data_IF_998846183660
#
_entry.id   IF_998846183660
#
_cell.length_a   1.000
_cell.length_b   1.000
_cell.length_c   1.000
_cell.angle_alpha   90.00
_cell.angle_beta   90.00
_cell.angle_gamma   90.00
#
_symmetry.space_group_name_H-M   'P 1'
#
loop_
_entity.id
_entity.type
_entity.pdbx_description
1 polymer ?
#
# COMPACT_ATOMS: atom_id res chain seq x y z
N UNK A 1 0.46 6.90 -14.68
CA UNK A 1 2.06 6.49 -14.24
C UNK A 1 2.23 8.29 -14.09
N UNK A 2 3.38 8.62 -12.47
CA UNK A 2 3.41 9.65 -11.93
C UNK A 2 4.90 9.89 -13.16
N UNK A 3 4.75 11.14 -12.98
CA UNK A 3 6.47 11.49 -13.60
C UNK A 3 7.45 11.61 -12.70
N UNK A 4 8.06 10.22 -12.50
CA UNK A 4 9.69 10.44 -11.31
C UNK A 4 10.33 11.37 -12.22
N UNK A 5 10.39 12.76 -11.39
CA UNK A 5 11.48 13.45 -12.58
C UNK A 5 12.91 12.82 -12.30
N UNK A 6 13.62 12.80 -13.18
CA UNK A 6 14.88 12.36 -13.18
C UNK A 6 16.06 13.42 -12.60
N UNK A 7 15.66 13.87 -11.69
CA UNK A 7 16.22 15.59 -11.64
C UNK A 7 17.49 14.82 -10.31
N UNK A 8 16.96 13.98 -9.67
CA UNK A 8 18.33 13.63 -9.20
C UNK A 8 19.34 12.20 -9.14
N UNK A 9 19.68 12.28 -8.41
CA UNK A 9 21.05 10.73 -8.60
C UNK A 9 20.20 10.00 -7.57
N UNK A 10 19.43 9.82 -6.52
CA UNK A 10 18.34 8.39 -6.14
C UNK A 10 17.29 8.36 -7.11
N UNK A 11 16.56 9.46 -7.43
CA UNK A 11 15.87 8.82 -8.85
C UNK A 11 15.76 8.58 -10.09
N UNK A 12 16.82 8.40 -10.41
CA UNK A 12 17.39 7.50 -11.60
C UNK A 12 18.22 6.45 -10.69
N UNK A 13 18.72 6.10 -9.92
CA UNK A 13 18.76 5.07 -9.07
C UNK A 13 17.89 4.30 -8.90
N UNK A 14 16.79 4.46 -8.38
CA UNK A 14 15.42 4.25 -8.35
C UNK A 14 14.64 3.44 -9.99
N UNK A 15 14.65 4.12 -10.59
CA UNK A 15 13.81 4.15 -12.24
C UNK A 15 15.28 2.95 -12.54
N UNK A 16 16.42 2.50 -12.74
CA UNK A 16 17.36 1.75 -12.97
C UNK A 16 17.27 0.52 -11.92
N UNK A 17 16.90 0.27 -10.80
CA UNK A 17 15.85 -0.35 -9.90
C UNK A 17 14.96 -1.09 -10.64
N UNK A 18 13.78 -0.17 -11.05
CA UNK A 18 12.59 -0.71 -11.50
C UNK A 18 12.73 -1.48 -12.57
N UNK A 19 13.64 -1.42 -14.03
CA UNK A 19 14.32 -1.65 -14.89
C UNK A 19 14.91 -2.88 -14.77
N UNK A 20 15.23 -3.04 -14.17
CA UNK A 20 15.94 -4.45 -13.12
C UNK A 20 14.49 -5.29 -12.49
N UNK A 21 14.12 -5.31 -12.01
CA UNK A 21 12.75 -6.30 -11.31
C UNK A 21 11.42 -5.98 -12.81
N UNK A 22 11.63 -5.47 -13.73
CA UNK A 22 9.83 -5.27 -14.38
C UNK A 22 10.49 -5.63 -16.25
N UNK A 23 11.62 -5.16 -15.88
CA UNK A 23 12.14 -5.46 -17.26
C UNK A 23 13.25 -5.86 -17.50
N UNK A 24 13.55 -6.71 -16.91
CA UNK A 24 14.97 -7.87 -16.75
C UNK A 24 15.99 -7.47 -17.02
N UNK A 25 16.36 -6.10 -16.76
CA UNK A 25 17.78 -5.54 -17.37
C UNK A 25 18.34 -5.95 -16.03
N UNK A 26 20.28 -6.47 -16.56
CA UNK A 26 21.22 -6.90 -15.36
C UNK A 26 21.27 -5.70 -14.67
N UNK A 27 21.44 -6.80 -13.62
CA UNK A 27 22.25 -5.42 -12.19
C UNK A 27 20.83 -6.85 -10.90
N UNK A 28 21.49 -6.05 -9.50
CA UNK A 28 20.71 -6.63 -8.14
C UNK A 28 19.74 -5.24 -8.11
N UNK A 29 18.43 -5.72 -8.34
CA UNK A 29 17.65 -5.13 -7.93
C UNK A 29 17.19 -4.63 -6.08
N UNK A 30 17.41 -5.92 -5.42
CA UNK A 30 16.96 -5.56 -4.26
C UNK A 30 18.28 -4.99 -3.23
N UNK A 31 19.43 -5.27 -3.50
CA UNK A 31 20.30 -4.28 -2.67
C UNK A 31 20.49 -2.66 -3.14
N UNK A 32 19.64 -1.86 -4.56
CA UNK A 32 19.69 -0.83 -4.74
C UNK A 32 18.41 -0.40 -3.96
N UNK A 33 17.37 -0.94 -3.69
CA UNK A 33 15.98 -0.74 -3.43
C UNK A 33 16.18 -0.34 -1.41
N UNK A 34 17.36 -1.33 -1.22
CA UNK A 34 17.60 -1.31 0.21
C UNK A 34 18.22 0.11 0.34
N UNK A 35 19.35 0.28 -0.14
CA UNK A 35 19.92 1.57 0.04
C UNK A 35 19.28 2.96 -0.09
N UNK A 36 18.18 2.67 -0.99
CA UNK A 36 17.36 3.98 -1.46
C UNK A 36 16.92 3.94 -0.05
N UNK A 37 15.75 3.15 0.33
CA UNK A 37 14.98 2.88 1.54
C UNK A 37 15.50 3.24 2.78
N UNK A 38 16.91 2.74 3.22
CA UNK A 38 17.37 3.39 4.37
C UNK A 38 17.95 4.67 4.15
N UNK A 39 18.12 5.75 3.13
CA UNK A 39 18.24 6.75 2.76
C UNK A 39 17.01 7.89 2.69
N UNK A 40 15.85 7.08 3.14
CA UNK A 40 14.77 7.95 3.18
C UNK A 40 13.76 7.90 1.65
N UNK A 41 13.95 6.84 0.39
CA UNK A 41 13.45 7.23 -0.72
C UNK A 41 11.94 6.83 -0.50
N UNK A 42 11.20 7.62 -0.72
CA UNK A 42 9.55 6.37 -0.58
C UNK A 42 9.07 5.39 -1.26
N UNK A 43 9.53 5.99 -2.56
CA UNK A 43 9.35 5.02 -3.77
C UNK A 43 9.90 3.43 -3.53
N UNK A 44 11.04 3.30 -3.41
CA UNK A 44 12.06 2.00 -3.26
C UNK A 44 11.25 1.75 -1.31
N UNK A 45 10.72 2.55 -0.41
CA UNK A 45 10.24 1.71 0.83
C UNK A 45 8.84 0.73 -0.11
N UNK A 46 8.09 1.65 -0.83
CA UNK A 46 6.81 1.24 -0.95
C UNK A 46 6.99 -0.28 -2.07
N UNK A 47 8.13 -0.05 -2.90
CA UNK A 47 8.30 -1.21 -3.67
C UNK A 47 8.84 -2.41 -2.85
N UNK A 48 9.50 -2.50 -2.15
CA UNK A 48 10.29 -3.74 -0.79
C UNK A 48 8.99 -3.73 -0.01
N UNK A 49 7.93 -3.05 0.33
CA UNK A 49 6.76 -3.40 1.48
C UNK A 49 5.91 -4.11 0.45
N UNK A 50 5.53 -3.82 -0.89
CA UNK A 50 4.79 -4.52 -2.03
C UNK A 50 5.65 -5.74 -2.38
N UNK A 51 7.08 -6.06 -2.35
CA UNK A 51 7.77 -6.97 -2.60
C UNK A 51 7.20 -7.92 -1.12
N UNK A 52 7.33 -7.88 0.10
CA UNK A 52 6.92 -8.70 0.64
C UNK A 52 5.77 -8.82 1.76
N UNK A 53 4.90 -8.02 0.63
CA UNK A 53 3.29 -8.49 0.82
C UNK A 53 2.66 -9.03 -0.37
N UNK A 54 3.95 -9.67 -0.94
CA UNK A 54 2.80 -9.65 -2.54
C UNK A 54 3.14 -11.25 -2.98
N UNK A 55 4.11 -11.81 -2.22
CA UNK A 55 5.05 -13.28 -2.94
C UNK A 55 3.76 -14.56 -2.03
N UNK A 56 2.86 -14.23 -1.35
CA UNK A 56 2.24 -15.20 -0.36
C UNK A 56 3.66 -15.94 0.82
N UNK A 57 4.21 -15.27 1.20
CA UNK A 57 5.63 -15.22 1.73
C UNK A 57 4.33 -15.56 3.49
N UNK A 58 5.29 -16.94 3.82
CA UNK A 58 4.90 -16.77 5.46
C UNK A 58 4.74 -15.87 6.19
N UNK A 59 5.87 -14.94 5.61
CA UNK A 59 6.08 -13.57 6.55
C UNK A 59 5.42 -12.60 7.29
N UNK A 60 5.22 -12.30 7.78
CA UNK A 60 4.80 -11.36 8.75
C UNK A 60 4.30 -9.98 7.93
N UNK A 61 3.93 -9.98 7.57
CA UNK A 61 3.13 -7.97 7.04
C UNK A 61 3.87 -7.11 8.10
N UNK A 62 3.98 -7.68 9.43
CA UNK A 62 4.70 -7.07 10.50
C UNK A 62 3.73 -6.20 11.13
N UNK A 63 4.32 -5.61 12.18
CA UNK A 63 4.05 -4.39 12.79
C UNK A 63 4.35 -3.17 12.27
N UNK A 64 3.38 -1.67 12.21
CA UNK A 64 4.13 -0.61 11.84
C UNK A 64 5.25 0.53 12.68
N UNK A 65 5.27 -0.37 13.89
CA UNK A 65 6.55 -0.01 14.72
C UNK A 65 7.66 -0.88 13.99
N UNK A 66 7.96 -1.76 13.29
CA UNK A 66 8.60 -2.89 13.00
C UNK A 66 9.09 -2.12 11.42
N UNK A 67 10.20 -1.29 11.48
CA UNK A 67 10.82 -0.21 10.65
C UNK A 67 11.03 -1.03 9.23
N UNK A 68 11.46 -2.22 9.31
CA UNK A 68 11.40 -3.08 8.26
C UNK A 68 10.67 -4.16 7.84
N UNK A 69 9.47 -4.20 8.13
CA UNK A 69 8.32 -4.87 7.99
C UNK A 69 7.79 -3.99 6.84
N UNK A 70 6.69 -4.99 6.15
CA UNK A 70 5.92 -4.02 5.27
C UNK A 70 5.36 -3.14 5.59
N UNK A 71 4.82 -3.06 6.60
CA UNK A 71 3.49 -2.68 7.15
C UNK A 71 4.60 -1.20 8.20
N UNK A 72 5.71 -1.48 8.48
CA UNK A 72 6.80 -0.10 8.54
C UNK A 72 7.40 0.64 7.99
N UNK A 73 7.37 -0.20 6.48
CA UNK A 73 8.27 0.79 5.03
C UNK A 73 6.77 1.63 4.97
N UNK A 74 5.62 0.90 4.23
CA UNK A 74 4.47 1.54 3.95
C UNK A 74 4.27 2.89 5.10
N UNK A 75 4.30 2.32 6.32
CA UNK A 75 4.29 3.78 7.01
C UNK A 75 5.43 4.48 7.30
N UNK A 76 6.56 4.37 6.93
CA UNK A 76 7.63 5.13 6.81
C UNK A 76 7.79 6.21 5.49
N UNK A 77 7.27 5.40 4.41
CA UNK A 77 7.07 6.45 3.13
C UNK A 77 5.53 7.11 3.35
N UNK A 78 4.77 6.79 4.19
CA UNK A 78 3.84 7.99 4.15
C UNK A 78 4.25 9.29 5.34
N UNK A 79 4.93 8.89 6.11
CA UNK A 79 5.15 9.45 6.65
C UNK A 79 6.59 10.90 6.28
N UNK A 80 7.02 10.43 5.24
CA UNK A 80 7.95 10.77 3.98
C UNK A 80 6.90 11.94 3.07
N UNK A 81 5.81 11.56 3.16
CA UNK A 81 4.79 12.24 2.29
C UNK A 81 4.16 11.34 1.07
N UNK A 82 4.31 10.26 1.07
CA UNK A 82 3.94 9.45 -0.35
C UNK A 82 2.98 8.87 0.12
N UNK A 83 1.95 9.53 -0.59
CA UNK A 83 0.08 9.23 -0.11
C UNK A 83 -0.53 7.66 -0.52
N UNK A 84 0.13 7.12 -1.68
CA UNK A 84 0.14 6.23 -2.04
C UNK A 84 0.71 4.91 -0.93
N UNK A 85 1.27 5.35 -0.20
CA UNK A 85 1.81 4.29 1.06
C UNK A 85 0.45 3.91 1.34
N UNK A 86 -0.29 4.84 2.16
CA UNK A 86 -1.88 4.61 3.00
C UNK A 86 -2.42 3.86 2.17
N UNK A 87 -2.63 4.03 0.73
CA UNK A 87 -3.70 3.10 0.14
C UNK A 87 -2.98 1.58 -0.26
N UNK A 88 -1.70 1.53 -0.72
CA UNK A 88 -0.96 0.36 -0.45
C UNK A 88 -1.30 -0.63 0.96
N UNK A 89 -1.30 0.23 2.04
CA UNK A 89 -1.36 -0.41 3.52
C UNK A 89 -2.57 -0.85 3.91
N UNK A 90 -3.64 0.04 3.17
CA UNK A 90 -5.14 -0.49 3.17
C UNK A 90 -5.29 -1.70 2.52
N UNK A 91 -4.84 -1.99 1.23
CA UNK A 91 -4.90 -2.83 0.50
C UNK A 91 -4.15 -4.52 1.27
N UNK A 92 -3.54 -4.12 1.50
CA UNK A 92 -2.64 -4.99 2.15
C UNK A 92 -3.36 -5.83 3.54
N UNK A 93 -3.79 -4.81 4.19
CA UNK A 93 -4.86 -4.96 5.18
C UNK A 93 -6.18 -5.37 4.97
N UNK A 94 -6.95 -4.83 4.00
CA UNK A 94 -7.93 -5.65 3.10
C UNK A 94 -7.72 -7.44 2.75
N UNK A 95 -6.77 -7.16 1.79
CA UNK A 95 -6.43 -9.13 1.78
C UNK A 95 -6.02 -9.78 3.08
N UNK A 96 -5.56 -9.08 4.03
CA UNK A 96 -5.69 -10.33 5.47
C UNK A 96 -7.06 -10.15 5.99
N UNK A 97 -8.04 -9.56 5.92
CA UNK A 97 -8.93 -9.87 6.58
C UNK A 97 -9.14 -8.65 7.65
N UNK A 98 -8.21 -7.46 7.38
CA UNK A 98 -8.29 -6.75 8.83
C UNK A 98 -8.43 -5.39 8.18
N UNK A 99 -10.43 -5.31 8.85
CA UNK A 99 -10.83 -4.32 7.72
C UNK A 99 -10.96 -3.32 8.84
N UNK A 100 -10.39 -3.18 9.97
CA UNK A 100 -10.28 -2.10 11.24
C UNK A 100 -9.25 -1.02 10.45
N UNK A 101 -8.01 -2.24 10.20
CA UNK A 101 -6.75 -1.47 9.55
C UNK A 101 -7.00 -1.27 8.33
N UNK A 102 -7.59 -1.80 7.39
CA UNK A 102 -7.93 -1.02 6.69
C UNK A 102 -8.70 0.46 6.09
N UNK A 103 -10.00 0.44 6.68
CA UNK A 103 -10.32 1.74 6.69
C UNK A 103 -9.76 2.70 7.52
N UNK A 104 -8.69 2.01 8.60
CA UNK A 104 -7.86 3.35 8.95
C UNK A 104 -7.18 4.37 8.01
N UNK A 105 -6.29 2.99 7.28
CA UNK A 105 -5.42 3.51 6.48
C UNK A 105 -6.34 4.32 5.25
N UNK A 106 -7.59 3.88 4.39
CA UNK A 106 -8.35 4.87 3.87
C UNK A 106 -8.42 5.98 4.48
N UNK A 107 -8.81 6.21 5.81
CA UNK A 107 -8.83 7.27 6.44
C UNK A 107 -8.02 8.42 6.48
N UNK A 108 -6.75 7.81 6.79
CA UNK A 108 -5.60 8.68 6.70
C UNK A 108 -4.81 8.73 5.36
N UNK A 109 -5.24 8.35 4.37
CA UNK A 109 -4.89 8.72 2.95
C UNK A 109 -5.97 9.79 2.19
N UNK A 110 -7.24 9.23 2.42
CA UNK A 110 -8.46 10.23 2.34
C UNK A 110 -8.46 12.00 2.94
N UNK A 111 -7.89 11.74 3.95
CA UNK A 111 -7.62 13.29 4.96
C UNK A 111 -6.12 13.84 4.17
N UNK A 112 -5.05 13.26 3.94
CA UNK A 112 -4.26 13.68 3.18
C UNK A 112 -4.52 13.80 1.86
N UNK A 113 -5.90 13.49 1.21
CA UNK A 113 -6.17 14.28 -0.09
C UNK A 113 -5.37 13.20 -1.28
N UNK A 114 -5.09 11.84 -1.04
CA UNK A 114 -5.46 11.33 -2.12
C UNK A 114 -6.50 10.67 -2.33
N UNK A 115 -6.57 11.10 -3.77
CA UNK A 115 -8.12 11.27 -4.52
C UNK A 115 -8.97 9.84 -4.58
N UNK A 116 -7.93 8.63 -4.85
CA UNK A 116 -8.18 7.00 -4.94
C UNK A 116 -8.99 6.81 -3.72
N UNK A 117 -7.64 7.12 -2.30
CA UNK A 117 -8.43 6.59 -1.68
C UNK A 117 -9.46 7.28 -0.29
N UNK A 118 -10.05 8.73 -1.01
CA UNK A 118 -11.30 9.43 -1.48
C UNK A 118 -12.54 8.75 -2.06
N UNK A 119 -12.36 8.38 -2.96
CA UNK A 119 -13.10 7.64 -3.68
C UNK A 119 -13.11 6.30 -3.36
N UNK A 120 -12.65 5.43 -3.21
CA UNK A 120 -12.68 3.74 -2.51
C UNK A 120 -13.06 4.12 -1.14
N UNK A 121 -12.93 5.30 -0.10
CA UNK A 121 -13.71 4.97 0.78
C UNK A 121 -15.01 5.82 0.89
N UNK A 122 -15.83 6.27 -0.29
CA UNK A 122 -16.77 6.64 -0.61
C UNK A 122 -17.58 5.38 -1.36
N UNK A 123 -16.94 4.82 -2.11
CA UNK A 123 -17.85 3.49 -3.43
C UNK A 123 -17.18 2.39 -2.11
N UNK A 124 -17.05 2.52 -0.80
CA UNK A 124 -16.32 1.08 -0.13
C UNK A 124 -17.77 0.29 -0.05
N UNK A 125 -17.88 -0.71 -0.96
CA UNK A 125 -18.74 -1.54 -1.29
C UNK A 125 -17.56 -3.08 -0.90
N UNK A 126 -18.65 -3.81 -0.48
CA UNK A 126 -18.04 -5.23 -0.42
C UNK A 126 -18.30 -5.40 -1.41
N UNK A 127 -17.79 -6.55 -2.67
CA UNK A 127 -18.56 -7.04 -3.17
C UNK A 127 -19.57 -8.24 -2.74
N UNK A 128 -19.87 -8.85 -1.91
CA UNK A 128 -20.67 -9.21 -1.17
C UNK A 128 -21.97 -8.46 -0.59
N UNK A 129 -23.09 -9.08 -0.50
CA UNK A 129 -24.00 -8.42 0.19
C UNK A 129 -24.16 -8.03 1.51
N UNK A 130 -24.63 -7.14 1.90
CA UNK A 130 -24.30 -6.50 2.93
C UNK A 130 -24.68 -7.89 4.42
N UNK A 131 -25.24 -8.67 4.25
CA UNK A 131 -25.70 -9.73 5.58
C UNK A 131 -24.60 -10.54 5.39
N UNK A 132 -24.01 -11.35 3.84
CA UNK A 132 -23.14 -11.70 3.53
C UNK A 132 -21.88 -11.12 4.07
N UNK A 133 -21.53 -10.29 4.30
CA UNK A 133 -20.36 -9.12 4.15
C UNK A 133 -20.17 -9.59 6.04
N UNK A 134 -21.39 -9.28 6.73
CA UNK A 134 -21.73 -9.61 7.78
C UNK A 134 -20.92 -10.65 8.26
N UNK A 135 -21.26 -12.04 7.78
CA UNK A 135 -20.98 -12.92 8.16
C UNK A 135 -19.71 -13.37 8.13
N UNK A 136 -18.65 -12.62 6.99
CA UNK A 136 -17.17 -12.34 6.76
C UNK A 136 -16.63 -11.27 7.56
N UNK A 137 -17.56 -10.64 8.97
CA UNK A 137 -16.83 -9.52 9.16
C UNK A 137 -16.29 -8.19 8.27
N UNK A 138 -16.85 -7.80 7.11
CA UNK A 138 -16.62 -7.22 6.55
C UNK A 138 -17.67 -6.26 6.42
N UNK A 139 -17.70 -6.21 7.16
CA UNK A 139 -19.35 -5.16 7.30
C UNK A 139 -18.54 -3.76 6.54
N UNK A 140 -19.82 -3.15 5.68
CA UNK A 140 -20.01 -1.51 5.42
C UNK A 140 -21.40 -1.38 6.20
N UNK A 141 -21.32 0.04 6.58
CA UNK A 141 -21.96 0.74 6.71
C UNK A 141 -23.73 0.61 5.71
N UNK A 142 -24.84 0.03 6.48
CA UNK A 142 -25.85 -0.26 5.93
C UNK A 142 -26.38 0.95 4.86
N UNK A 143 -27.10 0.75 3.77
CA UNK A 143 -27.14 1.78 2.71
C UNK A 143 -28.60 1.25 2.08
N UNK A 144 -29.52 2.43 2.13
CA UNK A 144 -30.84 2.28 1.34
C UNK A 144 -30.97 1.00 0.63
N UNK A 145 -30.05 0.65 -0.42
CA UNK A 145 -30.39 -0.48 -1.29
C UNK A 145 -30.03 -2.09 -0.85
N UNK A 146 -29.82 -1.76 0.64
CA UNK A 146 -29.38 -3.52 1.37
C UNK A 146 -30.83 -3.86 2.14
N UNK A 147 -31.73 -3.12 1.70
CA UNK A 147 -33.15 -3.53 2.46
C UNK A 147 -34.13 -4.13 1.13
N UNK A 148 -33.81 -4.21 0.06
CA UNK A 148 -34.54 -4.99 -0.60
C UNK A 148 -33.75 -6.49 -0.73
N UNK A 149 -34.64 -7.28 0.18
CA UNK A 149 -34.48 -8.97 0.23
C UNK A 149 -35.47 -9.17 -0.43
#
# INVERSE_FOLDING_TARGET
>A
MEYINDDTSADRLYLKGLAIRDERHLGKWLPIMWHLALRGHAGAMIELADWFSNDGSADPFGTPAAAFSAAGLYRRAYKLGDLRAARHMALSRFNRNDMAGYRHWLGQGAKASDGEAKQERRQFETRLWHADAGRVRRLRPKQKRDGFA
#
